data_IF_371089637377
#
_entry.id   IF_371089637377
#
_cell.length_a   1.000
_cell.length_b   1.000
_cell.length_c   1.000
_cell.angle_alpha   90.00
_cell.angle_beta   90.00
_cell.angle_gamma   90.00
#
_symmetry.space_group_name_H-M   'P 1'
#
loop_
_entity.id
_entity.type
_entity.pdbx_description
1 polymer ?
#
# COMPACT_ATOMS: atom_id res chain seq x y z
N UNK A 1 -10.59 14.11 -54.84
CA UNK A 1 -10.64 16.02 -53.50
C UNK A 1 -11.28 15.77 -52.65
N UNK A 2 -13.16 15.03 -52.32
CA UNK A 2 -13.50 15.16 -51.50
C UNK A 2 -12.99 14.07 -50.45
N UNK A 3 -12.59 13.42 -49.96
CA UNK A 3 -11.85 12.43 -49.24
C UNK A 3 -10.90 13.62 -48.06
N UNK A 4 -10.23 13.91 -48.90
CA UNK A 4 -9.08 14.77 -48.21
C UNK A 4 -9.73 16.05 -47.06
N UNK A 5 -10.98 16.32 -47.95
CA UNK A 5 -11.61 17.16 -46.60
C UNK A 5 -12.21 17.04 -45.73
N UNK A 6 -12.42 15.63 -46.03
CA UNK A 6 -13.32 14.83 -44.87
C UNK A 6 -12.31 14.56 -43.86
N UNK A 7 -10.62 14.12 -43.93
CA UNK A 7 -9.76 13.84 -43.55
C UNK A 7 -9.31 15.13 -42.45
N UNK A 8 -9.13 16.31 -43.20
CA UNK A 8 -8.30 17.28 -42.70
C UNK A 8 -9.87 17.95 -41.61
N UNK A 9 -10.88 17.53 -41.76
CA UNK A 9 -11.92 18.19 -40.75
C UNK A 9 -11.61 17.07 -39.43
N UNK A 10 -11.53 15.29 -39.96
CA UNK A 10 -11.47 14.43 -38.52
C UNK A 10 -9.96 14.90 -37.64
N UNK A 11 -9.16 15.02 -38.37
CA UNK A 11 -7.96 15.48 -37.95
C UNK A 11 -7.69 16.54 -36.10
N UNK A 12 -8.61 17.47 -35.83
CA UNK A 12 -8.09 17.90 -35.05
C UNK A 12 -8.35 17.22 -33.81
N UNK A 13 -10.29 16.47 -33.64
CA UNK A 13 -10.57 15.37 -33.20
C UNK A 13 -9.15 14.44 -32.71
N UNK A 14 -8.89 13.81 -33.74
CA UNK A 14 -8.04 12.59 -33.61
C UNK A 14 -7.01 13.08 -32.22
N UNK A 15 -6.37 14.31 -33.13
CA UNK A 15 -5.32 15.25 -32.00
C UNK A 15 -5.87 15.80 -30.43
N UNK A 16 -7.00 15.93 -30.40
CA UNK A 16 -7.70 16.77 -29.14
C UNK A 16 -7.86 15.13 -28.06
N UNK A 17 -9.01 13.87 -28.93
CA UNK A 17 -8.24 12.52 -28.37
C UNK A 17 -7.09 12.15 -27.96
N UNK A 18 -6.22 11.92 -28.51
CA UNK A 18 -4.83 11.99 -28.39
C UNK A 18 -4.31 12.60 -27.17
N UNK A 19 -4.28 13.97 -26.98
CA UNK A 19 -4.20 14.73 -26.05
C UNK A 19 -4.68 15.00 -24.78
N UNK A 20 -6.37 14.21 -24.31
CA UNK A 20 -6.82 13.47 -23.68
C UNK A 20 -5.98 12.64 -23.05
N UNK A 21 -5.92 11.38 -23.94
CA UNK A 21 -5.75 10.40 -23.21
C UNK A 21 -4.27 10.15 -22.86
N UNK A 22 -3.34 11.28 -23.23
CA UNK A 22 -1.87 11.37 -22.82
C UNK A 22 -1.97 12.09 -21.42
N UNK A 23 -2.51 13.39 -21.71
CA UNK A 23 -2.78 14.14 -19.99
C UNK A 23 -3.47 13.16 -19.13
N UNK A 24 -4.38 12.51 -19.43
CA UNK A 24 -4.82 11.52 -18.19
C UNK A 24 -3.99 10.74 -17.61
N UNK A 25 -3.32 9.71 -18.60
CA UNK A 25 -2.33 8.95 -18.73
C UNK A 25 -1.11 9.44 -17.36
N UNK A 26 -0.97 11.02 -17.97
CA UNK A 26 0.60 11.15 -16.90
C UNK A 26 -0.06 11.67 -15.38
N UNK A 27 -1.40 12.22 -15.58
CA UNK A 27 -1.78 12.29 -14.28
C UNK A 27 -2.31 11.38 -13.20
N UNK A 28 -2.60 10.49 -13.94
CA UNK A 28 -3.21 9.19 -13.26
C UNK A 28 -1.63 8.54 -12.73
N UNK A 29 -0.82 8.29 -13.36
CA UNK A 29 0.86 7.93 -13.19
C UNK A 29 1.38 9.05 -12.08
N UNK A 30 1.25 10.37 -12.40
CA UNK A 30 2.27 11.32 -11.30
C UNK A 30 0.99 11.34 -9.65
N UNK A 31 -0.29 10.78 -9.67
CA UNK A 31 -1.23 10.51 -8.85
C UNK A 31 -1.15 9.45 -7.71
N UNK A 32 -0.50 8.20 -8.81
CA UNK A 32 -0.01 7.55 -8.49
C UNK A 32 1.60 7.12 -7.82
N UNK A 33 2.44 7.91 -8.09
CA UNK A 33 3.97 8.17 -7.65
C UNK A 33 3.74 8.92 -6.23
N UNK A 34 2.81 10.18 -6.55
CA UNK A 34 2.53 10.75 -5.25
C UNK A 34 2.24 10.44 -3.97
N UNK A 35 1.39 9.64 -3.95
CA UNK A 35 0.45 8.65 -3.25
C UNK A 35 1.27 7.32 -3.01
N UNK A 36 2.35 7.12 -3.51
CA UNK A 36 2.90 5.86 -3.33
C UNK A 36 4.04 6.31 -2.19
N UNK A 37 4.57 7.44 -2.81
CA UNK A 37 6.19 7.87 -1.62
C UNK A 37 5.32 8.73 -0.54
N UNK A 38 4.05 9.21 -0.38
CA UNK A 38 3.18 9.67 0.86
C UNK A 38 3.11 8.49 1.75
N UNK A 39 2.16 7.18 1.31
CA UNK A 39 1.83 6.28 1.57
C UNK A 39 3.19 4.98 2.51
N UNK A 40 4.17 5.45 1.75
CA UNK A 40 5.70 4.61 2.09
C UNK A 40 6.27 5.84 3.43
N UNK A 41 6.46 6.87 3.40
CA UNK A 41 6.85 7.54 4.04
C UNK A 41 6.42 7.78 5.22
N UNK A 42 5.05 7.56 5.50
CA UNK A 42 3.95 6.99 6.77
C UNK A 42 4.20 6.02 7.30
N UNK A 43 4.43 5.11 6.28
CA UNK A 43 4.20 3.41 7.02
C UNK A 43 6.33 3.27 7.32
N UNK A 44 6.95 3.89 6.51
CA UNK A 44 8.50 4.00 7.03
C UNK A 44 8.82 4.56 8.52
N UNK A 45 7.80 5.74 8.72
CA UNK A 45 8.46 6.98 9.75
C UNK A 45 7.60 5.51 11.21
N UNK A 46 6.00 4.92 10.91
CA UNK A 46 6.11 3.93 11.97
C UNK A 46 7.36 3.26 12.33
N UNK A 47 7.27 2.19 11.27
CA UNK A 47 8.66 1.52 11.25
C UNK A 47 9.92 1.66 12.44
N UNK A 48 9.85 2.48 11.96
CA UNK A 48 11.63 3.12 12.56
C UNK A 48 10.82 3.30 14.27
N UNK A 49 9.91 3.72 14.57
CA UNK A 49 9.64 4.23 15.94
C UNK A 49 9.32 3.32 16.28
N UNK A 50 8.75 1.63 16.11
CA UNK A 50 8.53 0.55 16.72
C UNK A 50 9.66 -0.36 16.53
N UNK A 51 10.81 -0.39 15.53
CA UNK A 51 11.73 -0.44 15.64
C UNK A 51 13.26 -0.10 16.62
N UNK A 52 12.59 0.41 17.05
CA UNK A 52 13.74 1.26 18.55
C UNK A 52 13.91 0.16 19.56
N UNK A 53 12.94 -0.99 19.73
CA UNK A 53 13.52 -1.83 20.85
C UNK A 53 13.85 -2.91 19.91
N UNK A 54 14.44 -3.80 20.68
CA UNK A 54 14.87 -5.46 20.26
C UNK A 54 14.37 -6.22 20.16
N UNK A 55 12.80 -5.74 20.71
CA UNK A 55 11.75 -7.02 20.64
C UNK A 55 10.27 -5.91 20.66
N UNK A 56 9.93 -5.79 19.57
CA UNK A 56 8.53 -4.73 19.49
C UNK A 56 7.57 -5.61 19.81
N UNK A 57 6.65 -5.04 20.95
CA UNK A 57 5.34 -5.75 21.50
C UNK A 57 3.93 -5.39 20.14
N UNK A 58 2.93 -6.16 20.44
CA UNK A 58 1.59 -6.06 20.21
C UNK A 58 1.14 -4.37 20.76
N UNK A 59 1.53 -4.26 21.92
CA UNK A 59 1.04 -3.02 22.65
C UNK A 59 1.88 -1.72 22.13
N UNK A 60 3.20 -2.08 22.00
CA UNK A 60 4.04 -1.05 21.21
C UNK A 60 3.54 -0.55 19.45
N UNK A 61 3.20 -1.89 19.06
CA UNK A 61 2.23 -1.44 17.75
C UNK A 61 1.18 -0.90 17.87
N UNK A 62 0.39 -0.91 19.08
CA UNK A 62 -1.32 -0.62 18.59
C UNK A 62 -1.19 0.99 19.50
N UNK A 63 0.35 0.91 20.30
CA UNK A 63 0.11 2.46 20.85
C UNK A 63 0.32 3.85 19.41
N UNK A 64 1.98 3.24 18.77
CA UNK A 64 2.35 3.74 17.52
C UNK A 64 1.26 4.32 16.73
N UNK A 65 0.50 2.81 16.87
CA UNK A 65 -0.71 3.05 15.71
C UNK A 65 -1.67 4.07 15.90
N UNK A 66 -2.57 4.12 17.49
CA UNK A 66 -3.42 5.19 18.21
C UNK A 66 -2.78 6.48 17.63
N UNK A 67 -1.47 6.98 18.00
CA UNK A 67 -0.93 8.19 17.78
C UNK A 67 -0.84 8.37 16.46
N UNK A 68 -1.24 7.53 15.40
CA UNK A 68 -1.94 8.25 14.34
C UNK A 68 -3.33 8.11 13.69
N UNK A 69 -3.87 7.59 15.02
CA UNK A 69 -5.50 7.04 14.33
C UNK A 69 -5.23 6.43 13.47
N UNK A 70 -5.11 5.07 13.37
CA UNK A 70 -4.59 4.30 12.04
C UNK A 70 -5.15 3.21 12.67
N UNK A 71 -6.89 2.40 12.24
CA UNK A 71 -7.33 1.35 12.80
C UNK A 71 -6.39 0.07 13.11
N UNK A 72 -6.36 -0.61 13.78
CA UNK A 72 -5.43 -2.00 14.04
C UNK A 72 -6.85 -2.61 14.98
N UNK A 73 -6.78 -4.24 14.67
CA UNK A 73 -7.56 -5.22 14.52
C UNK A 73 -6.54 -6.66 14.99
N UNK A 74 -7.32 -7.27 15.72
CA UNK A 74 -6.79 -8.90 15.90
C UNK A 74 -7.39 -9.76 14.35
N UNK A 75 -6.32 -9.31 13.72
CA UNK A 75 -6.90 -10.15 12.76
C UNK A 75 -5.66 -10.69 11.59
N UNK A 76 -5.49 -12.11 11.19
CA UNK A 76 -4.64 -12.83 10.01
C UNK A 76 -4.45 -12.67 8.65
N UNK A 77 -3.66 -12.93 8.38
CA UNK A 77 -3.73 -12.76 6.97
C UNK A 77 -4.64 -13.88 6.01
N UNK A 78 -5.54 -13.67 5.18
CA UNK A 78 -6.25 -14.70 4.77
C UNK A 78 -5.61 -15.56 3.67
N UNK A 79 -4.43 -15.19 2.96
CA UNK A 79 -3.65 -15.22 2.44
C UNK A 79 -1.98 -16.65 2.61
N UNK A 80 -1.29 -17.45 1.94
CA UNK A 80 -0.41 -17.45 2.62
C UNK A 80 0.58 -16.92 2.96
N UNK A 81 1.39 -17.37 4.05
CA UNK A 81 2.26 -16.43 4.77
C UNK A 81 3.43 -17.68 5.76
N UNK A 82 4.71 -17.44 5.76
CA UNK A 82 5.86 -18.22 5.65
C UNK A 82 6.59 -17.19 7.39
N UNK A 83 5.93 -16.96 8.03
CA UNK A 83 6.72 -16.71 9.43
C UNK A 83 7.89 -17.11 9.90
N UNK A 84 9.08 -16.85 10.33
CA UNK A 84 10.34 -17.08 11.08
C UNK A 84 10.16 -18.14 11.99
N UNK A 85 9.08 -17.65 12.64
CA UNK A 85 9.10 -18.65 14.12
C UNK A 85 7.12 -18.93 14.02
N UNK A 86 6.84 -19.60 14.81
CA UNK A 86 5.45 -20.31 15.55
C UNK A 86 4.80 -18.43 16.03
N UNK A 87 3.62 -18.51 15.11
CA UNK A 87 2.85 -17.27 15.41
C UNK A 87 1.82 -17.56 16.49
N UNK A 88 2.05 -16.65 17.36
CA UNK A 88 1.16 -16.57 18.49
C UNK A 88 -0.24 -15.49 18.29
N UNK A 89 0.19 -14.72 17.69
CA UNK A 89 -0.91 -13.80 17.57
C UNK A 89 -0.51 -12.52 16.22
N UNK A 90 -1.84 -12.56 15.55
CA UNK A 90 -1.68 -11.53 14.12
C UNK A 90 -2.17 -9.92 15.09
N UNK A 91 -1.58 -8.80 14.35
CA UNK A 91 -2.31 -7.70 14.09
C UNK A 91 -2.60 -7.10 12.89
N UNK A 92 -3.39 -6.40 12.49
CA UNK A 92 -4.00 -5.98 10.99
C UNK A 92 -3.87 -4.26 11.60
N UNK A 93 -3.02 -3.62 11.05
CA UNK A 93 -2.73 -2.14 10.73
C UNK A 93 -3.10 -1.65 9.42
N UNK A 94 -4.32 -0.49 9.36
CA UNK A 94 -4.39 0.19 8.29
C UNK A 94 -3.98 1.37 8.37
N UNK A 95 -2.66 1.77 7.33
CA UNK A 95 -1.50 2.85 7.15
C UNK A 95 -3.16 3.72 6.33
N UNK A 96 -2.59 5.31 7.29
CA UNK A 96 -3.07 6.40 6.72
C UNK A 96 -2.27 7.34 6.14
N UNK A 97 -1.85 7.80 4.66
CA UNK A 97 -2.65 7.54 3.63
C UNK A 97 -2.66 6.12 3.37
N UNK A 98 -3.45 5.52 2.55
CA UNK A 98 -3.65 4.40 1.90
C UNK A 98 -2.36 4.76 0.67
N UNK A 99 -1.86 2.80 0.35
CA UNK A 99 -1.00 3.07 -0.75
C UNK A 99 -2.29 2.88 -1.77
N UNK A 100 -2.21 3.81 -2.72
CA UNK A 100 -3.60 3.55 -4.28
C UNK A 100 -2.69 2.33 -4.92
N UNK A 101 -4.17 1.56 -5.42
CA UNK A 101 -4.60 1.09 -6.11
C UNK A 101 -4.08 -0.27 -5.14
N UNK A 102 -3.57 -0.44 -4.13
CA UNK A 102 -3.45 -1.93 -3.55
C UNK A 102 -4.96 -2.76 -3.18
N UNK A 103 -4.87 -3.85 -3.60
CA UNK A 103 -5.56 -4.48 -3.04
C UNK A 103 -6.31 -4.67 -1.70
N UNK A 104 -5.15 -4.70 -0.89
CA UNK A 104 -5.59 -4.87 0.66
C UNK A 104 -4.23 -3.75 1.15
N UNK A 105 -4.94 -2.67 2.22
CA UNK A 105 -4.12 -1.71 2.81
C UNK A 105 -3.63 -2.37 4.25
N UNK A 106 -3.99 -3.38 4.46
CA UNK A 106 -3.50 -4.10 5.56
C UNK A 106 -2.02 -4.13 5.93
N UNK A 107 -1.62 -3.90 6.84
CA UNK A 107 -0.13 -4.51 7.51
C UNK A 107 -0.24 -5.69 8.22
N UNK A 108 0.03 -6.59 7.76
CA UNK A 108 -0.38 -7.69 8.75
C UNK A 108 1.24 -7.53 9.80
N UNK A 109 1.27 -7.93 11.17
CA UNK A 109 2.50 -7.89 12.16
C UNK A 109 2.33 -9.35 12.91
N UNK A 110 3.24 -10.12 12.95
CA UNK A 110 3.10 -11.29 13.47
C UNK A 110 4.13 -11.60 14.61
N UNK A 111 3.35 -11.56 15.98
CA UNK A 111 3.89 -11.68 17.21
C UNK A 111 3.95 -13.77 17.25
N UNK A 112 5.71 -13.90 18.15
CA UNK A 112 5.84 -14.86 18.08
C UNK A 112 5.15 -15.32 20.16
N UNK A 113 5.58 -16.23 20.69
CA UNK A 113 5.23 -17.07 21.93
C UNK A 113 5.89 -16.10 23.13
N UNK A 114 7.21 -14.99 22.59
CA UNK A 114 7.30 -14.11 23.69
C UNK A 114 6.64 -12.94 23.38
N UNK A 115 5.77 -13.00 22.52
CA UNK A 115 5.23 -11.44 22.54
C UNK A 115 6.08 -10.41 21.57
N UNK A 116 7.09 -11.09 21.10
CA UNK A 116 8.10 -10.32 20.16
C UNK A 116 7.85 -9.94 18.59
N UNK A 117 7.67 -9.34 17.87
CA UNK A 117 7.17 -9.00 16.56
C UNK A 117 8.61 -9.84 15.65
N UNK A 118 8.12 -10.55 15.18
CA UNK A 118 8.21 -11.09 13.62
C UNK A 118 8.25 -10.78 12.22
N UNK A 119 9.79 -11.31 11.55
CA UNK A 119 9.09 -11.13 10.03
C UNK A 119 8.66 -12.29 9.76
N UNK A 120 7.89 -12.37 8.30
CA UNK A 120 7.17 -13.28 7.61
C UNK A 120 7.29 -12.86 6.39
N UNK A 121 6.91 -13.57 5.23
CA UNK A 121 7.28 -13.38 4.05
C UNK A 121 5.69 -14.16 3.51
N UNK A 122 5.45 -13.58 2.14
CA UNK A 122 4.35 -14.77 1.52
C UNK A 122 4.76 -15.32 1.17
N UNK A 123 4.17 -16.63 1.68
CA UNK A 123 4.09 -17.97 1.22
C UNK A 123 3.33 -18.57 0.02
N UNK A 124 4.04 -19.89 -0.55
CA UNK A 124 3.29 -20.58 -1.63
C UNK A 124 2.82 -21.53 -1.51
N UNK A 125 3.27 -22.26 -0.15
CA UNK A 125 2.36 -23.39 0.03
C UNK A 125 1.51 -23.03 1.25
N UNK A 126 0.22 -23.47 1.66
CA UNK A 126 -0.45 -23.66 2.79
C UNK A 126 -1.38 -24.56 2.59
#
# INVERSE_FOLDING_TARGET
>A
MAIYLKMLRALPWVLLLGSLVWIGNLSLSLWDTRGVLEANRATHKFFVEVARTSCATAEDMRAAAHLREWPITEDAPDWCVAPEKPVQRWLRVEPSPPLPMAKDNGMYMAFDTEGCWIAWQPGTNC
#
